data_IF_340974947048
#
_entry.id   IF_340974947048
#
_cell.length_a   1.000
_cell.length_b   1.000
_cell.length_c   1.000
_cell.angle_alpha   90.00
_cell.angle_beta   90.00
_cell.angle_gamma   90.00
#
_symmetry.space_group_name_H-M   'P 1'
#
loop_
_entity.id
_entity.type
_entity.pdbx_description
1 polymer ?
#
# COMPACT_ATOMS: atom_id res chain seq x y z
N UNK A 1 -7.80 -4.81 17.65
CA UNK A 1 -7.20 -4.27 16.61
C UNK A 1 -7.33 -4.92 14.99
N UNK A 2 -8.17 -4.91 14.27
CA UNK A 2 -8.72 -5.68 13.48
C UNK A 2 -7.28 -6.55 12.66
N UNK A 3 -7.25 -7.81 12.46
CA UNK A 3 -5.47 -8.32 11.72
C UNK A 3 -5.69 -8.21 10.18
N UNK A 4 -4.50 -7.85 9.31
CA UNK A 4 -4.74 -7.32 8.17
C UNK A 4 -4.91 -8.96 7.46
N UNK A 5 -4.54 -9.46 7.79
CA UNK A 5 -5.82 -10.64 7.14
C UNK A 5 -7.14 -10.80 7.29
N UNK A 6 -8.27 -10.40 8.15
CA UNK A 6 -9.48 -9.96 8.45
C UNK A 6 -9.98 -8.72 7.45
N UNK A 7 -9.20 -7.88 7.45
CA UNK A 7 -9.23 -7.10 6.33
C UNK A 7 -8.96 -7.24 4.67
N UNK A 8 -7.98 -7.98 4.78
CA UNK A 8 -7.65 -8.63 2.96
C UNK A 8 -9.15 -9.26 2.69
N UNK A 9 -9.82 -10.28 3.52
CA UNK A 9 -10.77 -10.84 3.34
C UNK A 9 -12.25 -10.20 2.61
N UNK A 10 -12.02 -8.58 3.30
CA UNK A 10 -12.95 -7.74 2.72
C UNK A 10 -12.93 -7.27 1.09
N UNK A 11 -11.77 -7.61 0.90
CA UNK A 11 -10.99 -6.74 -0.19
C UNK A 11 -11.43 -8.06 -1.84
N UNK A 12 -12.02 -7.06 -2.53
CA UNK A 12 -12.00 -7.78 -4.19
C UNK A 12 -11.55 -6.22 -4.84
N UNK A 13 -10.40 -6.62 -5.41
CA UNK A 13 -9.12 -5.72 -5.83
C UNK A 13 -9.48 -5.37 -7.41
N UNK A 14 -10.51 -6.28 -7.72
CA UNK A 14 -11.09 -6.28 -9.01
C UNK A 14 -12.17 -4.96 -8.90
N UNK A 15 -12.90 -5.28 -8.15
CA UNK A 15 -14.14 -4.41 -7.94
C UNK A 15 -14.12 -3.69 -6.43
N UNK A 16 -13.47 -2.37 -6.44
CA UNK A 16 -13.81 -1.11 -5.16
C UNK A 16 -15.07 -1.19 -4.93
N UNK A 17 -15.61 -0.99 -5.23
CA UNK A 17 -17.49 -0.77 -5.47
C UNK A 17 -17.86 -1.74 -4.06
N UNK A 18 -17.69 -3.67 -4.85
CA UNK A 18 -17.82 -4.35 -4.25
C UNK A 18 -17.32 -4.35 -2.57
N UNK A 19 -16.36 -4.05 -2.76
CA UNK A 19 -15.30 -4.04 -1.22
C UNK A 19 -15.48 -2.82 -0.43
N UNK A 20 -16.14 -1.60 -0.89
CA UNK A 20 -16.79 -0.46 -0.48
C UNK A 20 -18.31 -0.84 0.33
N UNK A 21 -18.80 -1.93 0.31
CA UNK A 21 -20.47 -2.18 0.59
C UNK A 21 -20.03 -3.12 2.01
N UNK A 22 -18.85 -4.34 1.78
CA UNK A 22 -18.56 -5.40 2.53
C UNK A 22 -17.83 -4.40 3.48
N UNK A 23 -16.96 -2.92 3.29
CA UNK A 23 -16.73 -2.67 4.38
C UNK A 23 -17.24 -1.32 5.05
N UNK A 24 -18.07 -1.23 4.64
CA UNK A 24 -19.47 -0.13 5.25
C UNK A 24 -20.10 -1.49 6.11
N UNK A 25 -20.59 -2.61 5.28
CA UNK A 25 -21.44 -3.40 6.18
C UNK A 25 -20.81 -3.53 7.67
N UNK A 26 -19.53 -4.08 7.67
CA UNK A 26 -18.36 -4.75 8.60
C UNK A 26 -18.16 -2.71 9.59
N UNK A 27 -17.95 -2.30 9.05
CA UNK A 27 -18.44 -0.96 9.97
C UNK A 27 -19.41 -0.59 10.59
N UNK A 28 -20.50 -0.75 10.20
CA UNK A 28 -21.89 -0.70 10.97
C UNK A 28 -22.21 -1.55 12.06
N UNK A 29 -21.65 -3.22 12.46
CA UNK A 29 -21.57 -3.90 12.90
C UNK A 29 -20.62 -3.79 13.96
N UNK A 30 -19.88 -3.43 14.41
CA UNK A 30 -19.64 -2.39 15.11
C UNK A 30 -19.17 -1.41 15.65
N UNK A 31 -18.20 -0.96 16.79
CA UNK A 31 -17.62 0.35 17.32
C UNK A 31 -16.87 0.69 17.94
N UNK A 32 -16.29 2.48 17.99
CA UNK A 32 -14.86 2.66 18.64
C UNK A 32 -13.99 2.28 17.58
N UNK A 33 -12.50 2.06 18.02
CA UNK A 33 -11.95 1.79 17.15
C UNK A 33 -11.65 0.96 15.84
N UNK A 34 -12.33 -0.53 16.31
CA UNK A 34 -12.55 -1.05 15.44
C UNK A 34 -13.49 -0.75 13.63
N UNK A 35 -14.51 -0.03 14.31
CA UNK A 35 -15.18 0.48 13.70
C UNK A 35 -14.34 1.52 12.76
N UNK A 36 -13.63 2.53 13.44
CA UNK A 36 -12.87 3.36 12.90
C UNK A 36 -11.76 2.56 11.34
N UNK A 37 -10.90 1.53 12.38
CA UNK A 37 -10.20 0.66 11.25
C UNK A 37 -10.98 0.68 9.89
N UNK A 38 -12.64 0.23 10.10
CA UNK A 38 -13.46 -0.37 8.95
C UNK A 38 -13.56 1.08 7.96
N UNK A 39 -13.38 2.12 8.55
CA UNK A 39 -13.49 3.21 7.83
C UNK A 39 -12.59 3.71 7.11
N UNK A 40 -11.76 3.81 7.87
CA UNK A 40 -10.25 3.91 6.77
C UNK A 40 -10.09 2.95 5.75
N UNK A 41 -10.81 1.59 5.58
CA UNK A 41 -10.40 1.10 4.32
C UNK A 41 -11.63 1.68 3.36
N UNK A 42 -12.93 2.18 3.65
CA UNK A 42 -14.03 2.31 3.11
C UNK A 42 -13.60 3.79 2.40
N UNK A 43 -12.52 4.08 2.77
CA UNK A 43 -11.82 5.53 2.57
C UNK A 43 -11.09 5.14 1.31
N UNK A 44 -10.35 3.93 1.40
CA UNK A 44 -9.38 3.23 0.51
C UNK A 44 -10.21 3.04 -1.12
N UNK A 45 -11.54 2.58 -0.82
CA UNK A 45 -11.97 1.95 -1.55
C UNK A 45 -12.65 3.08 -2.19
N UNK A 46 -13.26 3.81 -1.64
CA UNK A 46 -14.03 5.49 -2.57
C UNK A 46 -12.49 6.16 -3.47
N UNK A 47 -11.63 6.11 -2.82
CA UNK A 47 -10.57 6.72 -3.29
C UNK A 47 -10.00 5.56 -4.96
N UNK A 48 -10.21 4.52 -4.69
CA UNK A 48 -10.21 3.85 -5.93
C UNK A 48 -11.19 3.75 -7.23
N UNK A 49 -12.42 4.44 -6.84
CA UNK A 49 -13.72 4.77 -7.51
C UNK A 49 -13.55 6.27 -7.94
N UNK A 50 -12.34 6.85 -7.35
CA UNK A 50 -12.11 8.50 -8.11
C UNK A 50 -12.85 9.24 -7.24
N UNK A 51 -14.11 8.85 -5.85
CA UNK A 51 -14.92 9.53 -4.82
C UNK A 51 -13.86 10.34 -4.14
N UNK A 52 -13.04 11.12 -4.14
CA UNK A 52 -12.18 11.81 -3.86
C UNK A 52 -12.51 12.61 -2.07
N UNK A 53 -13.69 13.10 -2.82
CA UNK A 53 -14.50 14.81 -1.75
C UNK A 53 -14.59 13.04 -1.09
N UNK A 54 -15.48 12.24 -1.15
CA UNK A 54 -16.21 11.70 -0.04
C UNK A 54 -15.30 10.47 0.88
N UNK A 55 -14.26 10.22 0.12
CA UNK A 55 -13.00 9.72 1.26
C UNK A 55 -12.50 10.56 2.03
N UNK A 56 -12.08 12.00 1.65
CA UNK A 56 -11.82 12.87 2.31
C UNK A 56 -12.65 13.22 3.79
N UNK A 57 -14.07 12.98 3.29
CA UNK A 57 -15.08 13.34 4.48
C UNK A 57 -14.81 11.89 5.32
N UNK A 58 -14.76 11.02 4.75
CA UNK A 58 -14.80 9.92 5.72
C UNK A 58 -13.72 10.04 6.58
N UNK A 59 -12.68 10.07 6.56
CA UNK A 59 -11.10 10.33 7.25
C UNK A 59 -11.28 11.82 7.83
N UNK A 60 -11.86 12.23 7.55
CA UNK A 60 -12.20 13.55 8.87
C UNK A 60 -13.20 13.02 9.84
N UNK A 61 -14.47 12.34 9.53
CA UNK A 61 -14.96 12.41 10.54
C UNK A 61 -14.25 11.01 11.70
N UNK A 62 -13.07 10.48 11.42
CA UNK A 62 -12.36 9.43 12.06
C UNK A 62 -11.89 10.33 13.39
N UNK A 63 -12.37 10.34 14.78
CA UNK A 63 -11.18 10.78 15.54
C UNK A 63 -11.13 9.59 16.20
N UNK A 64 -9.61 8.76 16.50
CA UNK A 64 -9.35 7.96 17.04
C UNK A 64 -7.74 8.15 17.66
N UNK A 65 -7.92 7.75 19.07
CA UNK A 65 -6.46 7.83 19.48
C UNK A 65 -5.63 6.70 19.44
N UNK A 66 -6.32 5.53 18.40
CA UNK A 66 -5.88 4.30 18.50
C UNK A 66 -4.39 4.26 17.19
N UNK A 67 -3.56 3.89 17.99
CA UNK A 67 -2.11 4.23 16.80
C UNK A 67 -2.51 3.19 15.34
N UNK A 68 -2.96 2.48 15.67
CA UNK A 68 -3.15 1.71 14.09
C UNK A 68 -4.43 2.54 13.45
N UNK A 69 -5.51 3.39 13.79
CA UNK A 69 -6.14 3.89 13.34
C UNK A 69 -5.82 5.21 12.41
N UNK A 70 -4.92 5.86 13.66
CA UNK A 70 -4.37 6.94 13.25
C UNK A 70 -3.40 7.06 12.23
N UNK A 71 -2.61 5.79 12.47
CA UNK A 71 -1.56 5.57 10.89
C UNK A 71 -2.23 5.09 9.65
N UNK A 72 -3.82 4.52 9.98
CA UNK A 72 -4.29 4.24 8.46
C UNK A 72 -4.90 5.31 8.19
N UNK A 73 -5.45 6.31 8.46
CA UNK A 73 -5.90 7.90 8.53
C UNK A 73 -4.92 8.39 7.60
N UNK A 74 -3.64 8.59 8.23
CA UNK A 74 -2.64 9.31 7.54
C UNK A 74 -1.93 8.73 6.00
N UNK A 75 -1.71 7.34 6.30
CA UNK A 75 -2.22 6.40 5.35
C UNK A 75 -3.26 6.68 3.83
N UNK A 76 -4.46 6.71 4.11
CA UNK A 76 -4.99 6.44 3.33
C UNK A 76 -5.49 8.92 2.40
N UNK A 77 -5.55 9.18 3.84
CA UNK A 77 -4.97 10.38 3.61
C UNK A 77 -4.15 10.75 2.31
N UNK A 78 -2.83 10.42 2.43
CA UNK A 78 -1.76 9.91 1.19
C UNK A 78 -2.33 9.61 -0.25
N UNK A 79 -2.79 8.57 -0.03
CA UNK A 79 -3.46 7.69 -0.78
C UNK A 79 -4.26 8.68 -2.04
N UNK A 80 -5.59 9.53 -1.00
CA UNK A 80 -6.39 9.92 -2.30
C UNK A 80 -5.26 11.03 -2.49
N UNK A 81 -4.58 11.94 -1.92
CA UNK A 81 -4.50 13.21 -2.57
C UNK A 81 -2.98 12.44 -3.63
N UNK A 82 -2.31 11.59 -3.31
CA UNK A 82 -1.33 10.63 -4.66
C UNK A 82 -2.54 10.27 -5.92
N UNK A 83 -3.62 10.14 -5.68
CA UNK A 83 -4.48 9.41 -7.05
C UNK A 83 -5.19 10.60 -7.32
N UNK A 84 -5.49 11.46 -6.42
CA UNK A 84 -5.94 12.98 -6.95
C UNK A 84 -4.73 13.91 -8.10
N UNK A 85 -3.68 13.30 -7.62
CA UNK A 85 -2.63 13.56 -9.26
C UNK A 85 -1.69 14.77 -7.72
N UNK A 86 -1.83 14.77 -6.59
CA UNK A 86 -1.41 15.87 -5.83
C UNK A 86 0.07 15.09 -4.68
N UNK A 87 0.64 14.46 -5.62
CA UNK A 87 2.08 13.83 -5.03
C UNK A 87 2.79 14.50 -3.93
N UNK A 88 3.18 16.04 -4.12
CA UNK A 88 3.92 16.27 -3.25
C UNK A 88 3.30 16.64 -2.08
N UNK A 89 1.72 16.64 -2.14
CA UNK A 89 1.05 16.85 -0.64
C UNK A 89 0.74 15.83 -0.27
N UNK A 90 0.92 14.33 -0.90
CA UNK A 90 0.88 12.88 -0.65
C UNK A 90 2.03 12.84 0.52
N UNK A 91 3.24 13.05 0.35
CA UNK A 91 4.49 12.99 0.98
C UNK A 91 4.20 13.45 2.30
N UNK A 92 3.79 14.09 3.00
CA UNK A 92 3.93 14.62 4.47
C UNK A 92 2.92 13.67 4.90
N UNK A 93 2.17 13.06 4.46
CA UNK A 93 0.99 11.59 5.01
C UNK A 93 1.87 10.86 4.84
N UNK A 94 2.78 10.38 4.18
CA UNK A 94 3.27 8.56 4.22
C UNK A 94 4.45 8.90 4.86
N UNK A 95 5.15 10.09 5.55
CA UNK A 95 5.96 10.44 6.37
C UNK A 95 5.37 9.93 7.92
N UNK A 96 4.58 10.93 7.77
CA UNK A 96 3.40 10.65 9.44
C UNK A 96 2.84 9.59 9.53
N UNK A 97 2.54 8.53 8.58
CA UNK A 97 2.00 7.23 8.55
C UNK A 97 3.24 6.40 9.09
N UNK A 98 4.89 6.10 8.38
CA UNK A 98 5.73 5.83 8.70
C UNK A 98 6.29 5.76 9.86
N UNK A 99 5.98 7.04 10.45
CA UNK A 99 6.65 7.73 12.06
C UNK A 99 5.30 6.71 13.24
N UNK A 100 4.19 6.70 12.88
CA UNK A 100 3.17 6.43 13.41
C UNK A 100 3.28 5.11 13.58
N UNK A 101 3.26 4.17 12.49
CA UNK A 101 3.64 3.07 12.19
C UNK A 101 5.02 2.58 13.11
N UNK A 102 6.59 2.92 13.07
CA UNK A 102 7.39 2.55 13.83
C UNK A 102 7.16 2.56 15.31
N UNK A 103 6.46 4.03 15.66
CA UNK A 103 5.95 4.51 17.26
C UNK A 103 5.52 3.22 17.72
N UNK A 104 4.04 2.56 17.04
CA UNK A 104 2.89 1.57 17.50
C UNK A 104 3.64 0.34 17.20
N UNK A 105 5.19 0.13 16.85
CA UNK A 105 5.69 -1.07 16.55
C UNK A 105 4.60 -2.08 14.79
N UNK A 106 3.66 -0.70 14.41
CA UNK A 106 2.83 -1.46 13.39
C UNK A 106 3.92 -2.17 12.03
N UNK A 107 4.21 -3.02 11.94
CA UNK A 107 5.49 -3.31 10.62
C UNK A 107 4.68 -3.44 9.75
N UNK A 108 3.84 -4.19 8.88
CA UNK A 108 3.34 -3.98 7.90
C UNK A 108 2.70 -2.62 7.07
N UNK A 109 2.16 -1.68 8.21
CA UNK A 109 2.12 -0.71 7.95
C UNK A 109 3.24 0.38 7.35
N UNK A 110 3.85 0.21 8.37
CA UNK A 110 5.34 0.85 7.86
C UNK A 110 5.67 0.77 6.66
N UNK A 111 5.87 -0.65 6.18
CA UNK A 111 6.13 -1.04 5.09
C UNK A 111 5.33 -0.58 3.87
N UNK A 112 4.15 -0.49 4.29
CA UNK A 112 3.53 0.09 3.26
C UNK A 112 3.39 1.90 3.03
N UNK A 113 3.67 2.18 4.01
CA UNK A 113 3.76 3.78 4.11
C UNK A 113 5.15 3.99 3.56
N UNK A 114 6.24 3.00 3.72
CA UNK A 114 7.44 3.77 2.60
C UNK A 114 7.33 3.18 1.50
N UNK A 115 6.57 1.95 1.44
CA UNK A 115 6.00 1.86 -0.31
C UNK A 115 5.48 2.91 -0.96
N UNK A 116 4.81 3.59 -0.07
CA UNK A 116 4.04 5.01 -0.51
C UNK A 116 4.63 6.61 -1.16
N UNK A 117 5.86 6.31 0.26
CA UNK A 117 6.27 7.12 -0.09
C UNK A 117 7.76 6.91 -1.93
N UNK A 118 7.99 5.73 -1.67
CA UNK A 118 8.93 5.41 -2.86
C UNK A 118 8.02 5.77 -4.57
N UNK A 119 6.66 5.45 -4.52
CA UNK A 119 5.79 6.17 -5.32
C UNK A 119 5.61 7.57 -5.10
N UNK A 120 5.76 8.10 -4.54
CA UNK A 120 4.94 9.64 -4.25
C UNK A 120 6.58 10.49 -4.61
N UNK A 121 7.56 9.98 -4.06
CA UNK A 121 8.49 10.41 -3.73
C UNK A 121 10.05 10.00 -4.72
N UNK A 122 9.60 10.35 -6.21
CA UNK A 122 10.36 9.34 -6.80
C UNK A 122 12.02 9.81 -7.06
N UNK A 123 12.06 11.24 -6.57
CA UNK A 123 13.77 11.12 -6.56
C UNK A 123 14.31 10.79 -5.48
N UNK A 124 13.91 10.16 -4.29
CA UNK A 124 14.31 9.21 -3.10
C UNK A 124 13.81 7.75 -3.22
N UNK A 125 13.36 7.37 -4.63
CA UNK A 125 12.25 5.86 -4.27
C UNK A 125 13.10 4.96 -4.15
N UNK A 126 14.73 5.27 -4.31
CA UNK A 126 15.75 3.56 -3.68
C UNK A 126 15.93 4.04 -2.68
N UNK A 127 16.15 5.09 -1.77
CA UNK A 127 16.01 5.00 -0.47
C UNK A 127 14.86 4.65 0.28
N UNK A 128 14.09 4.56 -0.13
CA UNK A 128 12.53 4.33 0.25
C UNK A 128 12.17 2.77 0.32
N UNK A 129 12.62 2.40 -1.15
CA UNK A 129 12.01 1.02 -1.22
C UNK A 129 13.18 0.04 -0.60
N UNK A 130 14.50 0.87 -0.24
CA UNK A 130 15.77 -0.41 0.28
C UNK A 130 15.40 -0.73 1.42
N UNK A 131 14.84 0.66 2.65
CA UNK A 131 14.22 0.91 4.13
C UNK A 131 13.01 -0.23 4.33
N UNK A 132 11.76 -0.36 2.87
CA UNK A 132 10.89 -0.69 3.19
C UNK A 132 11.14 -2.57 2.70
N UNK A 133 12.34 -2.62 1.84
CA UNK A 133 12.88 -4.22 1.86
C UNK A 133 13.39 -4.96 3.07
N UNK A 134 14.31 -3.84 3.60
CA UNK A 134 14.98 -4.28 4.77
C UNK A 134 14.14 -4.70 5.95
N UNK A 135 13.09 -4.23 6.26
CA UNK A 135 11.97 -4.34 7.11
C UNK A 135 11.23 -5.85 6.92
N UNK A 136 10.77 -5.33 5.35
CA UNK A 136 9.88 -6.71 4.40
C UNK A 136 10.75 -8.20 5.00
N UNK A 137 12.36 -8.29 4.36
CA UNK A 137 13.10 -9.17 4.61
C UNK A 137 13.39 -9.69 5.86
N UNK A 138 13.57 -8.71 7.04
CA UNK A 138 13.37 -9.13 8.17
C UNK A 138 12.39 -9.91 8.98
N UNK A 139 11.40 -9.29 8.38
CA UNK A 139 10.18 -10.12 8.82
C UNK A 139 9.78 -11.46 8.74
N UNK A 140 9.24 -12.19 10.10
CA UNK A 140 9.13 -13.49 10.22
C UNK A 140 7.32 -13.89 9.50
N UNK A 141 6.63 -12.90 9.39
CA UNK A 141 5.30 -12.77 9.00
C UNK A 141 5.68 -13.12 7.07
N UNK A 142 5.03 -14.64 6.61
CA UNK A 142 4.78 -14.55 5.29
C UNK A 142 4.11 -13.46 4.49
N UNK A 143 3.14 -13.18 5.32
CA UNK A 143 2.13 -11.99 4.70
C UNK A 143 2.80 -10.83 4.86
N UNK A 144 3.59 -9.92 5.23
CA UNK A 144 4.64 -9.14 5.55
C UNK A 144 5.43 -9.37 4.04
N UNK A 145 6.45 -10.29 4.55
CA UNK A 145 7.57 -10.84 3.53
C UNK A 145 6.81 -10.48 1.88
N UNK A 146 5.70 -11.33 1.87
CA UNK A 146 5.43 -10.36 0.38
C UNK A 146 5.03 -9.33 -0.28
N UNK A 147 5.18 -8.39 0.41
CA UNK A 147 5.75 -6.84 0.12
C UNK A 147 6.59 -6.68 -0.60
N UNK A 148 7.60 -7.39 -0.31
CA UNK A 148 9.33 -7.39 -1.49
C UNK A 148 8.67 -7.64 -2.79
N UNK A 149 7.42 -8.68 -2.99
CA UNK A 149 7.58 -8.64 -4.80
C UNK A 149 6.52 -7.33 -5.43
N UNK A 150 6.15 -6.24 -4.50
CA UNK A 150 5.40 -4.81 -4.81
C UNK A 150 6.79 -3.90 -4.76
N UNK A 151 7.33 -3.70 -3.35
CA UNK A 151 8.31 -2.78 -3.48
C UNK A 151 9.69 -3.30 -4.91
N UNK A 152 10.02 -4.40 -5.23
CA UNK A 152 11.36 -4.74 -6.27
C UNK A 152 10.17 -4.16 -7.19
N UNK A 153 8.96 -4.67 -7.52
CA UNK A 153 8.66 -4.32 -8.85
C UNK A 153 8.10 -2.60 -9.03
N UNK A 154 8.03 -2.51 -8.23
CA UNK A 154 7.76 -0.45 -8.36
C UNK A 154 8.94 0.29 -8.36
N UNK A 155 10.09 -0.50 -8.13
CA UNK A 155 11.26 -0.12 -8.22
C UNK A 155 11.40 -0.24 -9.51
N UNK A 156 11.44 -1.59 -9.58
CA UNK A 156 11.60 -1.40 -11.73
C UNK A 156 11.16 -0.72 -11.92
N UNK A 157 9.76 -0.34 -12.32
CA UNK A 157 9.15 0.55 -13.32
C UNK A 157 9.88 1.92 -13.13
N UNK A 158 10.18 2.11 -11.67
CA UNK A 158 11.00 3.58 -11.45
C UNK A 158 12.16 3.72 -12.35
N UNK A 159 12.58 3.38 -12.48
CA UNK A 159 14.14 2.59 -13.51
C UNK A 159 13.91 2.22 -14.42
N UNK A 160 12.92 2.06 -14.93
CA UNK A 160 12.49 1.96 -16.19
C UNK A 160 12.18 3.22 -16.78
N UNK A 161 11.42 3.93 -16.11
CA UNK A 161 10.91 5.22 -16.57
C UNK A 161 12.41 6.39 -16.26
N UNK A 162 12.68 6.13 -15.59
CA UNK A 162 14.49 7.20 -15.72
C UNK A 162 14.92 6.48 -17.21
N UNK A 163 14.89 5.40 -17.48
CA UNK A 163 15.75 4.84 -19.03
C UNK A 163 16.47 4.03 -18.37
N UNK A 164 16.95 3.14 -17.18
CA UNK A 164 17.93 2.71 -16.68
C UNK A 164 17.30 1.13 -16.98
N UNK A 165 17.42 0.28 -17.98
CA UNK A 165 16.78 -0.30 -18.79
C UNK A 165 16.99 -1.61 -17.81
N UNK A 166 18.90 -2.22 -18.20
CA UNK A 166 19.22 -3.23 -17.50
C UNK A 166 19.05 -3.03 -16.00
N UNK A 167 18.99 -1.94 -15.44
CA UNK A 167 18.93 -2.23 -13.68
C UNK A 167 16.76 -2.46 -14.04
N UNK A 168 16.15 -1.62 -14.48
CA UNK A 168 14.73 -2.25 -14.45
C UNK A 168 14.59 -3.84 -14.50
N UNK A 169 15.11 -4.13 -15.59
CA UNK A 169 15.12 -5.83 -16.03
C UNK A 169 15.73 -6.53 -14.93
N UNK A 170 16.58 -6.44 -14.21
CA UNK A 170 17.08 -6.85 -13.11
C UNK A 170 15.93 -6.70 -12.07
N UNK A 171 15.30 -5.78 -11.52
CA UNK A 171 14.61 -6.04 -11.00
C UNK A 171 13.49 -6.33 -10.82
N UNK A 172 13.12 -6.29 -12.16
CA UNK A 172 11.39 -7.46 -12.85
C UNK A 172 12.24 -8.90 -12.44
N UNK A 173 13.04 -9.20 -12.83
CA UNK A 173 13.52 -10.64 -12.46
C UNK A 173 13.47 -11.44 -11.13
N UNK A 174 13.86 -10.12 -10.40
CA UNK A 174 14.05 -11.05 -9.07
C UNK A 174 12.53 -10.67 -8.26
N UNK A 175 11.34 -9.41 -8.97
CA UNK A 175 10.34 -9.39 -8.85
C UNK A 175 9.74 -11.09 -9.27
N UNK A 176 9.83 -10.98 -9.97
CA UNK A 176 9.47 -12.70 -10.43
C UNK A 176 9.55 -13.61 -9.85
N UNK A 177 10.91 -13.64 -9.50
CA UNK A 177 11.56 -14.94 -8.31
C UNK A 177 11.15 -15.05 -6.61
N UNK A 178 10.48 -13.69 -6.57
CA UNK A 178 9.98 -13.50 -5.09
C UNK A 178 8.65 -13.67 -5.55
N UNK A 179 7.89 -13.53 -6.79
CA UNK A 179 6.57 -14.12 -6.67
C UNK A 179 6.53 -15.66 -6.41
N UNK A 180 7.65 -16.28 -7.66
CA UNK A 180 7.53 -17.95 -7.55
C UNK A 180 7.96 -18.28 -6.30
N UNK A 181 8.27 -17.90 -5.74
CA UNK A 181 9.12 -18.49 -3.83
C UNK A 181 8.03 -18.25 -2.81
N UNK A 182 7.31 -17.02 -2.82
CA UNK A 182 6.48 -16.50 -1.79
C UNK A 182 5.22 -15.94 -2.19
N UNK A 183 4.94 -15.64 -3.46
CA UNK A 183 3.49 -14.78 -4.20
C UNK A 183 2.36 -15.76 -4.16
N UNK A 184 0.97 -15.18 -3.89
CA UNK A 184 -0.40 -15.41 -4.49
C UNK A 184 -0.16 -15.91 -6.20
N UNK A 185 -0.88 -16.84 -6.84
CA UNK A 185 -1.20 -16.85 -8.27
C UNK A 185 -1.18 -15.64 -8.85
N UNK A 186 -2.04 -14.81 -8.36
CA UNK A 186 -2.20 -13.17 -8.72
C UNK A 186 -0.50 -12.44 -8.96
N UNK A 187 0.03 -12.31 -8.11
CA UNK A 187 1.38 -11.85 -7.90
C UNK A 187 2.40 -12.27 -8.76
N UNK A 188 2.61 -13.78 -9.21
CA UNK A 188 3.50 -14.54 -9.85
C UNK A 188 2.64 -13.74 -11.09
N UNK A 189 1.33 -14.20 -11.81
CA UNK A 189 0.79 -13.48 -13.02
C UNK A 189 1.45 -12.04 -13.22
N UNK A 190 1.50 -11.30 -12.17
CA UNK A 190 1.70 -10.11 -12.62
C UNK A 190 3.10 -9.96 -12.63
N UNK A 191 4.13 -10.50 -11.85
CA UNK A 191 5.15 -10.02 -11.96
C UNK A 191 5.62 -10.93 -13.31
N UNK A 192 5.01 -11.61 -13.92
CA UNK A 192 5.34 -12.48 -15.46
C UNK A 192 5.59 -11.30 -16.00
N UNK A 193 3.65 -10.75 -16.41
CA UNK A 193 3.35 -9.75 -17.64
C UNK A 193 4.62 -8.41 -17.21
N UNK A 194 4.84 -7.85 -16.07
CA UNK A 194 5.53 -6.44 -16.11
C UNK A 194 6.92 -7.10 -16.65
N UNK A 195 7.61 -7.67 -16.37
CA UNK A 195 9.32 -8.41 -16.81
C UNK A 195 8.85 -8.35 -18.65
N UNK A 196 7.62 -9.49 -18.68
CA UNK A 196 7.16 -9.57 -20.61
C UNK A 196 7.09 -7.95 -21.10
N UNK A 197 6.20 -7.02 -20.36
CA UNK A 197 6.31 -5.77 -20.75
C UNK A 197 7.24 -5.18 -20.88
N UNK A 198 7.95 -4.68 -20.03
CA UNK A 198 9.58 -3.93 -20.17
C UNK A 198 10.60 -4.36 -21.04
N UNK A 199 10.57 -6.33 -21.51
CA UNK A 199 11.74 -6.68 -22.46
C UNK A 199 10.71 -6.11 -24.23
N UNK A 200 9.27 -5.73 -23.91
CA UNK A 200 9.38 -5.59 -25.08
C UNK A 200 8.71 -4.00 -25.77
N UNK A 201 9.81 -3.22 -24.66
CA UNK A 201 9.68 -1.82 -24.74
C UNK A 201 11.04 -1.31 -25.10
#
# INVERSE_FOLDING_TARGET
>A
MITQQQLDELWEFGDATASEARLRAAADAVTGAERDEYLTQVARSLGLQDRFDDARTVLTAISSDDGAVATRVALERGRVENSAGHREQAVPYFRTAAELAEQHGLEFLRIDALHMLAIADPDHDAEWTMDAVALADASTDDRTRRWLISLHNNHAWTLFDAGDRDGAIAEFELTRQLAEAIGTPTQQQYAREALEEAQRS
#
